data_IF_682649551810
#
_entry.id   IF_682649551810
#
_cell.length_a   1.000
_cell.length_b   1.000
_cell.length_c   1.000
_cell.angle_alpha   90.00
_cell.angle_beta   90.00
_cell.angle_gamma   90.00
#
_symmetry.space_group_name_H-M   'P 1'
#
loop_
_entity.id
_entity.type
_entity.pdbx_description
1 polymer ?
#
# COMPACT_ATOMS: atom_id res chain seq x y z
N UNK A 1 -86.90 -75.89 31.71
CA UNK A 1 -86.96 -75.48 30.42
C UNK A 1 -86.74 -73.75 30.67
N UNK A 2 -85.66 -72.62 30.53
CA UNK A 2 -84.10 -73.18 29.89
C UNK A 2 -83.62 -72.43 30.63
N UNK A 3 -81.86 -72.60 30.77
CA UNK A 3 -81.19 -71.78 31.25
C UNK A 3 -80.52 -70.91 30.26
N UNK A 4 -80.09 -69.06 30.74
CA UNK A 4 -78.82 -68.15 30.27
C UNK A 4 -77.95 -68.29 31.26
N UNK A 5 -77.00 -68.39 30.68
CA UNK A 5 -75.63 -67.93 31.55
C UNK A 5 -75.27 -66.47 31.22
N UNK A 6 -74.94 -65.73 32.40
CA UNK A 6 -74.54 -64.81 32.29
C UNK A 6 -72.88 -64.05 31.55
N UNK A 7 -73.17 -63.31 30.78
CA UNK A 7 -72.13 -62.78 29.66
C UNK A 7 -71.27 -61.65 30.39
N UNK A 8 -69.82 -62.47 30.59
CA UNK A 8 -69.03 -61.02 31.06
C UNK A 8 -68.25 -60.35 29.87
N UNK A 9 -68.41 -59.37 30.00
CA UNK A 9 -67.58 -57.94 29.10
C UNK A 9 -66.13 -58.24 29.78
N UNK A 10 -65.30 -58.72 28.96
CA UNK A 10 -64.05 -58.03 29.36
C UNK A 10 -63.62 -56.86 28.51
N UNK A 11 -63.37 -56.15 29.05
CA UNK A 11 -62.32 -54.60 28.33
C UNK A 11 -60.97 -54.45 28.17
N UNK A 12 -60.51 -55.19 26.97
CA UNK A 12 -58.98 -55.17 26.97
C UNK A 12 -58.45 -53.62 26.50
N UNK A 13 -58.19 -53.51 27.12
CA UNK A 13 -57.27 -51.97 26.81
C UNK A 13 -56.19 -52.18 25.90
N UNK A 14 -55.93 -51.90 24.63
CA UNK A 14 -54.71 -51.80 23.94
C UNK A 14 -54.59 -50.42 23.78
N UNK A 15 -53.30 -50.19 24.80
CA UNK A 15 -52.36 -50.08 25.26
C UNK A 15 -51.46 -49.85 24.01
N UNK A 16 -51.13 -48.32 23.20
CA UNK A 16 -50.61 -47.98 22.03
C UNK A 16 -48.93 -48.41 22.17
N UNK A 17 -48.19 -49.50 21.61
CA UNK A 17 -47.83 -49.84 21.15
C UNK A 17 -46.94 -49.25 20.49
N UNK A 18 -45.64 -48.41 20.70
CA UNK A 18 -45.19 -47.48 20.09
C UNK A 18 -43.61 -49.45 19.24
N UNK A 19 -44.27 -49.34 17.90
CA UNK A 19 -43.72 -49.85 17.49
C UNK A 19 -42.07 -49.41 16.88
N UNK A 20 -41.05 -49.24 17.61
CA UNK A 20 -40.02 -49.27 17.59
C UNK A 20 -39.19 -50.41 16.15
N UNK A 21 -39.76 -50.15 15.32
CA UNK A 21 -39.21 -50.17 13.93
C UNK A 21 -37.48 -50.35 14.00
N UNK A 22 -36.73 -51.91 14.22
CA UNK A 22 -35.87 -52.08 14.24
C UNK A 22 -35.03 -52.26 12.70
N UNK A 23 -34.29 -51.34 12.19
CA UNK A 23 -34.00 -51.03 10.65
C UNK A 23 -32.92 -52.66 10.62
N UNK A 24 -33.29 -53.47 10.07
CA UNK A 24 -31.98 -54.80 9.62
C UNK A 24 -31.33 -54.33 8.95
N UNK A 25 -30.41 -54.11 8.93
CA UNK A 25 -30.04 -54.08 7.78
C UNK A 25 -29.26 -55.29 6.79
N UNK A 26 -29.69 -54.96 5.81
CA UNK A 26 -30.13 -55.68 4.37
C UNK A 26 -28.43 -56.24 3.74
N UNK A 27 -27.87 -55.85 3.60
CA UNK A 27 -26.86 -56.31 3.34
C UNK A 27 -25.13 -55.51 4.25
N UNK A 28 -24.82 -57.51 4.70
CA UNK A 28 -23.17 -57.41 5.46
C UNK A 28 -22.62 -56.23 6.32
N UNK A 29 -22.79 -55.17 6.47
CA UNK A 29 -23.17 -54.08 8.00
C UNK A 29 -23.37 -54.10 8.65
N UNK A 30 -22.79 -54.00 10.32
CA UNK A 30 -23.77 -53.82 11.06
C UNK A 30 -23.99 -51.74 11.56
N UNK A 31 -24.96 -51.43 11.29
CA UNK A 31 -25.65 -50.15 12.07
C UNK A 31 -25.26 -50.16 13.21
N UNK A 32 -24.15 -49.64 13.70
CA UNK A 32 -23.77 -49.56 15.43
C UNK A 32 -24.08 -48.11 16.20
N UNK A 33 -25.00 -47.50 16.66
CA UNK A 33 -25.54 -46.86 17.37
C UNK A 33 -25.15 -46.80 18.80
N UNK A 34 -24.05 -46.29 19.43
CA UNK A 34 -23.63 -46.73 20.52
C UNK A 34 -23.96 -45.47 21.52
N UNK A 35 -24.51 -45.39 22.98
CA UNK A 35 -24.17 -44.16 24.03
C UNK A 35 -23.75 -44.90 24.88
N UNK A 36 -22.80 -44.44 25.12
CA UNK A 36 -21.84 -44.19 26.70
C UNK A 36 -23.05 -43.60 28.09
N UNK A 37 -23.99 -42.78 27.75
CA UNK A 37 -24.82 -42.41 29.18
C UNK A 37 -25.95 -42.62 28.21
N UNK A 38 -27.17 -41.83 29.14
CA UNK A 38 -28.72 -42.51 28.91
C UNK A 38 -29.48 -41.42 28.25
N UNK A 39 -28.38 -41.19 26.85
CA UNK A 39 -28.85 -39.69 26.42
C UNK A 39 -29.43 -40.96 25.00
N UNK A 40 -30.50 -40.15 23.70
CA UNK A 40 -30.42 -40.65 22.97
C UNK A 40 -29.95 -40.15 21.57
N UNK A 41 -29.51 -40.68 21.01
CA UNK A 41 -29.11 -40.69 19.52
C UNK A 41 -30.27 -41.05 18.06
N UNK A 42 -30.46 -39.63 17.33
CA UNK A 42 -31.73 -39.75 17.02
C UNK A 42 -30.92 -39.59 14.96
N UNK A 43 -31.33 -39.82 14.40
CA UNK A 43 -31.65 -39.73 12.73
C UNK A 43 -32.85 -39.58 12.30
N UNK A 44 -33.48 -38.13 12.16
CA UNK A 44 -35.02 -37.79 12.00
C UNK A 44 -34.87 -37.04 9.99
N UNK A 45 -35.98 -37.73 10.14
CA UNK A 45 -36.11 -37.16 8.63
C UNK A 45 -36.91 -35.34 8.80
N UNK A 46 -36.82 -34.41 8.64
CA UNK A 46 -36.63 -33.03 8.74
C UNK A 46 -38.23 -33.03 8.83
N UNK A 47 -39.16 -33.45 8.05
CA UNK A 47 -40.62 -33.54 7.96
C UNK A 47 -41.48 -34.37 7.10
N UNK A 48 -42.98 -34.12 6.26
CA UNK A 48 -43.20 -34.53 5.70
C UNK A 48 -42.83 -34.27 4.40
N UNK A 49 -42.87 -35.46 3.31
CA UNK A 49 -42.68 -34.94 1.56
C UNK A 49 -41.66 -35.02 1.27
N UNK A 50 -40.41 -35.44 2.14
CA UNK A 50 -39.01 -35.64 1.86
C UNK A 50 -38.63 -36.39 1.19
N UNK A 51 -37.61 -36.17 0.01
CA UNK A 51 -37.29 -37.42 -1.77
C UNK A 51 -36.36 -38.18 -0.73
N UNK A 52 -36.71 -39.75 -0.56
CA UNK A 52 -35.56 -40.46 -0.55
C UNK A 52 -34.12 -40.10 -0.85
N UNK A 53 -33.39 -40.41 -0.14
CA UNK A 53 -31.85 -40.13 -0.21
C UNK A 53 -31.26 -40.78 0.37
N UNK A 54 -29.64 -41.29 -0.31
CA UNK A 54 -28.72 -42.44 -0.11
C UNK A 54 -27.59 -40.89 0.54
N UNK A 55 -26.85 -41.52 1.60
CA UNK A 55 -25.39 -40.97 2.46
C UNK A 55 -24.25 -42.73 2.44
N UNK A 56 -23.44 -41.97 1.40
CA UNK A 56 -22.54 -43.12 1.46
C UNK A 56 -21.33 -42.57 2.13
N UNK A 57 -20.92 -43.63 2.96
CA UNK A 57 -19.92 -42.75 4.36
C UNK A 57 -18.80 -43.35 3.28
N UNK A 58 -17.64 -42.23 3.87
CA UNK A 58 -16.02 -42.58 3.17
C UNK A 58 -15.52 -44.23 3.98
N UNK A 59 -14.82 -44.65 3.30
CA UNK A 59 -14.21 -45.84 3.33
C UNK A 59 -13.18 -46.19 4.99
N UNK A 60 -12.68 -44.86 5.19
CA UNK A 60 -12.22 -44.87 6.36
C UNK A 60 -12.31 -44.00 7.06
N UNK A 61 -11.25 -43.88 8.63
CA UNK A 61 -11.79 -43.01 9.55
C UNK A 61 -10.94 -41.57 9.46
N UNK A 62 -11.31 -40.88 9.60
CA UNK A 62 -10.87 -39.06 9.48
C UNK A 62 -10.14 -39.22 10.83
N UNK A 63 -8.73 -38.21 10.20
CA UNK A 63 -7.97 -37.39 10.99
C UNK A 63 -8.09 -36.31 11.93
N UNK A 64 -7.69 -35.93 13.23
CA UNK A 64 -8.06 -34.99 14.11
C UNK A 64 -8.22 -33.56 13.00
N UNK A 65 -9.08 -32.68 13.03
CA UNK A 65 -9.27 -31.63 12.14
C UNK A 65 -9.68 -31.60 10.97
N UNK A 66 -10.64 -32.76 10.40
CA UNK A 66 -11.34 -33.12 10.09
C UNK A 66 -12.61 -33.54 10.00
N UNK A 67 -13.91 -32.48 9.07
CA UNK A 67 -15.12 -32.76 9.15
C UNK A 67 -15.53 -33.46 8.36
N UNK A 68 -16.70 -34.58 8.35
CA UNK A 68 -17.34 -35.17 6.90
C UNK A 68 -18.15 -34.44 6.41
N UNK A 69 -17.95 -33.54 5.48
CA UNK A 69 -18.26 -33.33 4.21
C UNK A 69 -19.34 -33.61 2.85
N UNK A 70 -19.96 -33.03 2.07
CA UNK A 70 -20.72 -34.03 0.98
C UNK A 70 -19.30 -33.82 -0.33
N UNK A 71 -19.32 -34.59 -0.89
CA UNK A 71 -17.90 -34.56 -1.63
C UNK A 71 -18.89 -34.56 -3.50
N UNK A 72 -19.92 -35.43 -3.51
CA UNK A 72 -20.32 -35.23 -4.40
C UNK A 72 -21.93 -35.72 -3.69
N UNK A 73 -22.80 -35.46 -5.41
CA UNK A 73 -24.73 -35.96 -5.28
C UNK A 73 -24.98 -35.60 -6.85
N UNK A 74 -25.35 -37.52 -6.72
CA UNK A 74 -25.88 -37.70 -7.88
C UNK A 74 -26.75 -38.69 -8.24
N UNK A 75 -28.26 -37.77 -8.58
CA UNK A 75 -29.65 -38.55 -8.41
C UNK A 75 -29.59 -37.90 -6.88
N UNK A 76 -30.38 -39.48 -6.27
CA UNK A 76 -30.41 -38.64 -4.89
C UNK A 76 -29.31 -39.27 -3.76
N UNK A 77 -28.04 -39.67 -4.66
CA UNK A 77 -27.10 -40.25 -3.44
C UNK A 77 -26.55 -38.70 -3.37
N UNK A 78 -26.08 -38.99 -1.90
CA UNK A 78 -24.46 -37.78 -1.42
C UNK A 78 -23.84 -39.10 -1.05
N UNK A 79 -22.58 -38.69 -1.62
CA UNK A 79 -21.40 -39.11 -1.23
C UNK A 79 -20.23 -38.57 -0.20
N UNK A 80 -20.18 -39.01 0.96
CA UNK A 80 -19.47 -38.52 2.22
C UNK A 80 -17.87 -38.40 2.19
N UNK A 81 -17.17 -37.29 2.01
CA UNK A 81 -15.36 -37.64 2.61
C UNK A 81 -15.24 -36.40 4.06
N UNK A 82 -14.03 -37.05 4.14
CA UNK A 82 -13.34 -36.16 5.15
C UNK A 82 -12.54 -34.91 4.54
N UNK A 83 -12.74 -33.87 5.08
CA UNK A 83 -12.46 -32.67 4.53
C UNK A 83 -11.58 -31.97 5.33
N UNK A 84 -10.69 -31.33 5.42
CA UNK A 84 -9.62 -30.61 6.79
C UNK A 84 -10.76 -29.38 6.95
N UNK A 85 -10.67 -29.18 8.25
CA UNK A 85 -11.32 -28.35 8.80
C UNK A 85 -10.55 -26.61 8.98
N UNK A 86 -9.57 -26.72 9.04
CA UNK A 86 -8.87 -25.86 9.27
C UNK A 86 -7.86 -25.31 8.33
N UNK A 87 -8.63 -25.52 6.91
CA UNK A 87 -8.28 -25.03 5.45
C UNK A 87 -9.31 -23.86 5.13
N UNK A 88 -8.81 -23.15 4.42
CA UNK A 88 -9.72 -22.27 3.65
C UNK A 88 -10.57 -22.97 2.76
N UNK A 89 -11.99 -22.93 2.85
CA UNK A 89 -12.51 -23.52 2.10
C UNK A 89 -12.85 -22.76 0.74
N UNK A 90 -12.05 -23.29 -0.34
CA UNK A 90 -12.10 -22.46 -1.90
C UNK A 90 -14.04 -22.45 -2.34
N UNK A 91 -15.09 -22.60 -1.31
CA UNK A 91 -15.75 -22.12 -1.54
C UNK A 91 -16.29 -20.76 -1.18
N UNK A 92 -15.32 -19.84 -1.72
CA UNK A 92 -15.36 -18.56 -1.90
C UNK A 92 -17.07 -18.31 -2.37
N UNK A 93 -17.88 -17.21 -1.68
CA UNK A 93 -18.91 -17.34 -1.97
C UNK A 93 -19.78 -17.31 -3.35
N UNK A 94 -20.32 -17.51 -3.82
CA UNK A 94 -20.68 -17.85 -5.29
C UNK A 94 -21.09 -15.98 -5.77
N UNK A 95 -20.60 -15.68 -6.16
CA UNK A 95 -21.40 -14.11 -6.91
C UNK A 95 -22.33 -14.59 -8.32
N UNK A 96 -23.35 -13.33 -7.69
CA UNK A 96 -24.41 -13.41 -8.97
C UNK A 96 -24.10 -12.08 -9.60
N UNK A 97 -23.60 -11.65 -9.59
CA UNK A 97 -23.41 -10.12 -10.78
C UNK A 97 -21.95 -9.54 -9.67
N UNK A 98 -21.15 -9.27 -11.30
CA UNK A 98 -19.55 -8.59 -10.88
C UNK A 98 -18.54 -8.84 -10.64
N UNK A 99 -18.35 -9.92 -11.44
CA UNK A 99 -17.07 -10.25 -12.04
C UNK A 99 -15.68 -10.86 -10.76
N UNK A 100 -15.28 -12.05 -10.59
CA UNK A 100 -15.65 -13.50 -10.77
C UNK A 100 -16.70 -14.02 -11.52
N UNK A 101 -16.98 -14.35 -12.87
CA UNK A 101 -17.75 -14.58 -13.77
C UNK A 101 -18.84 -15.81 -13.18
N UNK A 102 -19.82 -16.18 -13.60
CA UNK A 102 -20.66 -17.19 -12.77
C UNK A 102 -19.49 -18.22 -12.73
N UNK A 103 -19.63 -19.37 -11.76
CA UNK A 103 -18.97 -20.46 -11.45
C UNK A 103 -17.11 -20.27 -11.18
N UNK A 104 -16.62 -18.71 -11.29
CA UNK A 104 -15.28 -18.22 -10.61
C UNK A 104 -15.44 -18.34 -8.87
N UNK A 105 -14.51 -19.29 -8.60
CA UNK A 105 -14.14 -18.96 -7.11
C UNK A 105 -13.05 -17.63 -6.86
N UNK A 106 -13.24 -16.96 -5.32
CA UNK A 106 -12.26 -16.53 -5.09
C UNK A 106 -12.40 -16.21 -3.56
N UNK A 107 -10.74 -15.55 -3.35
CA UNK A 107 -10.43 -15.54 -1.89
C UNK A 107 -11.14 -14.00 -1.64
N UNK A 108 -11.95 -14.22 -0.86
CA UNK A 108 -12.26 -12.66 0.03
C UNK A 108 -14.08 -13.00 0.37
N UNK A 109 -14.17 -11.50 0.70
CA UNK A 109 -15.68 -11.68 1.71
C UNK A 109 -16.37 -10.67 0.56
N UNK A 110 -17.63 -11.40 1.09
CA UNK A 110 -19.09 -11.06 0.51
C UNK A 110 -20.19 -9.75 1.42
N UNK A 111 -20.35 -10.09 2.49
CA UNK A 111 -20.37 -8.91 3.16
C UNK A 111 -19.30 -7.77 3.25
N UNK A 112 -20.01 -6.91 3.57
CA UNK A 112 -19.03 -5.47 3.81
C UNK A 112 -18.15 -5.30 5.32
N UNK A 113 -17.30 -6.24 4.87
CA UNK A 113 -16.18 -6.54 5.83
C UNK A 113 -15.05 -6.26 5.05
N UNK A 114 -14.01 -6.56 5.53
CA UNK A 114 -12.74 -6.21 5.07
C UNK A 114 -11.82 -8.04 4.97
N UNK A 115 -11.09 -8.60 3.83
CA UNK A 115 -10.82 -9.32 3.60
C UNK A 115 -9.13 -8.99 4.25
N UNK A 116 -8.82 -9.92 5.84
CA UNK A 116 -7.87 -9.85 6.14
C UNK A 116 -6.77 -10.33 6.18
N UNK A 117 -5.42 -10.24 5.98
CA UNK A 117 -4.51 -11.63 5.90
C UNK A 117 -3.37 -10.72 7.12
N UNK A 118 -3.49 -11.92 8.35
CA UNK A 118 -2.84 -11.50 9.87
C UNK A 118 -1.76 -12.78 9.98
N UNK A 119 -0.63 -12.94 11.22
CA UNK A 119 0.64 -13.06 11.07
C UNK A 119 0.59 -13.02 12.82
N UNK A 120 0.29 -14.29 13.47
CA UNK A 120 0.18 -13.97 15.17
C UNK A 120 -0.30 -13.08 15.31
N UNK A 121 -1.37 -13.32 14.86
CA UNK A 121 -2.96 -11.85 15.64
C UNK A 121 -2.56 -10.91 14.61
N UNK A 122 -1.95 -10.27 14.33
CA UNK A 122 -1.00 -9.09 14.01
C UNK A 122 -1.44 -8.83 12.41
N UNK A 123 -2.83 -8.51 12.13
CA UNK A 123 -2.89 -7.67 10.67
C UNK A 123 -1.58 -7.23 9.61
N UNK A 124 -1.13 -7.70 8.63
CA UNK A 124 -0.12 -7.67 7.71
C UNK A 124 -0.52 -7.08 6.09
N UNK A 125 -1.91 -7.38 5.87
CA UNK A 125 -2.58 -6.76 4.72
C UNK A 125 -4.19 -6.64 4.68
N UNK A 126 -4.76 -5.46 4.07
CA UNK A 126 -5.93 -6.16 4.38
C UNK A 126 -6.55 -5.38 2.69
N UNK A 127 -7.72 -6.06 2.79
CA UNK A 127 -8.56 -5.61 0.97
C UNK A 127 -9.91 -4.82 1.60
N UNK A 128 -9.85 -3.31 1.87
CA UNK A 128 -11.16 -2.84 2.54
C UNK A 128 -12.35 -3.31 1.26
N UNK A 129 -13.15 -4.15 2.19
CA UNK A 129 -14.33 -4.84 1.81
C UNK A 129 -15.96 -3.43 2.35
N UNK A 130 -15.67 -2.74 3.35
CA UNK A 130 -16.69 -1.87 3.42
C UNK A 130 -17.05 -0.90 2.51
N UNK A 131 -18.44 -0.99 2.07
CA UNK A 131 -19.00 -0.36 0.79
C UNK A 131 -18.49 1.38 1.35
N UNK A 132 -18.13 2.12 0.31
CA UNK A 132 -17.53 3.32 0.23
C UNK A 132 -16.55 4.01 -0.86
N UNK A 133 -15.73 5.19 -0.83
CA UNK A 133 -15.09 5.39 -1.87
C UNK A 133 -13.80 4.93 -1.41
N UNK A 134 -13.33 4.23 -0.30
CA UNK A 134 -12.27 3.07 -0.23
C UNK A 134 -12.44 1.77 -0.37
N UNK A 135 -13.71 1.29 -0.52
CA UNK A 135 -14.11 -0.46 -1.15
C UNK A 135 -12.93 -0.18 -2.13
N UNK A 136 -12.23 -1.61 -2.27
CA UNK A 136 -11.11 -2.21 -3.03
C UNK A 136 -9.89 -1.79 -2.46
N UNK A 137 -9.50 -0.98 -1.43
CA UNK A 137 -8.05 -0.22 -1.18
C UNK A 137 -7.44 -1.39 -0.61
N UNK A 138 -6.30 -1.23 -0.51
CA UNK A 138 -5.41 -1.93 -0.29
C UNK A 138 -4.64 -1.48 0.83
N UNK A 139 -4.29 -2.14 2.42
CA UNK A 139 -3.72 -1.58 3.33
C UNK A 139 -2.88 -2.69 3.38
N UNK A 140 -1.31 -1.82 3.50
CA UNK A 140 -0.22 -2.86 3.73
C UNK A 140 0.55 -2.20 5.41
N UNK A 141 -0.15 -2.97 6.72
CA UNK A 141 0.52 -2.46 7.72
C UNK A 141 -0.11 -1.09 8.54
N UNK A 142 -1.34 -0.96 7.72
CA UNK A 142 -2.47 0.20 8.27
C UNK A 142 -3.88 -0.11 7.91
N UNK A 143 -4.64 -0.36 8.71
CA UNK A 143 -6.06 -0.75 8.87
C UNK A 143 -7.05 0.98 7.87
N UNK A 144 -6.50 1.74 7.87
CA UNK A 144 -7.45 2.88 7.27
C UNK A 144 -6.51 3.10 6.26
N UNK A 145 -6.30 3.00 4.91
CA UNK A 145 -5.36 2.88 3.50
C UNK A 145 -6.45 5.14 3.32
N UNK A 146 -5.39 5.38 3.27
CA UNK A 146 -5.41 6.91 2.72
C UNK A 146 -5.53 6.92 1.29
N UNK A 147 -4.93 6.00 0.87
CA UNK A 147 -5.18 6.08 -0.87
C UNK A 147 -5.04 4.45 -1.54
N UNK A 148 -5.10 4.15 -2.54
CA UNK A 148 -5.64 2.72 -3.22
C UNK A 148 -4.68 1.48 -2.59
N UNK A 149 -3.24 1.86 -2.69
CA UNK A 149 -2.78 1.16 -1.69
C UNK A 149 -1.71 2.19 -1.34
N UNK A 150 -1.70 1.85 0.27
CA UNK A 150 -1.40 2.49 1.39
C UNK A 150 -0.29 1.37 2.15
N UNK A 151 1.16 1.80 2.42
CA UNK A 151 1.88 1.34 3.47
C UNK A 151 2.50 2.15 4.50
N UNK A 152 2.16 1.78 5.96
CA UNK A 152 2.33 1.99 6.88
C UNK A 152 4.02 2.55 7.13
N UNK A 153 5.04 1.98 6.05
CA UNK A 153 5.95 1.04 6.36
C UNK A 153 7.19 1.81 4.66
N UNK A 154 8.26 1.70 4.93
CA UNK A 154 9.15 1.50 3.88
C UNK A 154 8.59 0.86 2.91
N UNK A 155 8.83 1.45 1.43
CA UNK A 155 8.51 0.46 -0.08
C UNK A 155 10.37 -0.03 -0.38
N UNK A 156 10.57 -1.08 -0.02
CA UNK A 156 11.91 -1.87 -0.85
C UNK A 156 12.30 -1.70 -2.35
N UNK A 157 12.78 -1.40 -3.34
CA UNK A 157 12.92 -2.03 -4.26
C UNK A 157 14.12 -3.20 -4.96
N UNK A 158 13.95 -4.12 -4.23
CA UNK A 158 15.50 -4.31 -4.22
C UNK A 158 15.93 -5.30 -5.73
N UNK A 159 17.35 -5.51 -6.00
CA UNK A 159 17.89 -5.96 -6.78
C UNK A 159 18.48 -7.37 -7.34
N UNK A 160 18.39 -7.72 -7.90
CA UNK A 160 19.28 -9.29 -8.47
C UNK A 160 20.90 -8.83 -9.51
N UNK A 161 21.53 -7.47 -8.86
CA UNK A 161 22.60 -7.33 -9.65
C UNK A 161 22.08 -6.15 -10.74
N UNK A 162 21.19 -5.81 -10.50
CA UNK A 162 20.49 -4.41 -12.03
C UNK A 162 19.67 -3.56 -11.11
N UNK A 163 19.67 -2.59 -11.44
CA UNK A 163 19.11 -1.32 -10.76
C UNK A 163 17.72 -1.15 -10.81
N UNK A 164 16.88 -1.13 -10.04
CA UNK A 164 15.39 -1.03 -10.11
C UNK A 164 15.43 0.61 -9.95
N UNK A 165 14.04 0.79 -10.72
CA UNK A 165 13.03 2.27 -10.88
C UNK A 165 11.73 2.23 -10.29
N UNK A 166 11.87 3.20 -9.80
CA UNK A 166 9.83 4.08 -9.87
C UNK A 166 9.43 4.28 -10.83
N UNK A 167 8.62 3.82 -11.80
CA UNK A 167 7.99 4.40 -13.14
C UNK A 167 6.43 4.99 -12.83
N UNK A 168 6.56 5.62 -13.14
CA UNK A 168 4.99 6.85 -13.89
C UNK A 168 4.96 7.12 -15.12
N UNK A 169 3.71 6.20 -15.49
CA UNK A 169 3.30 5.75 -17.18
C UNK A 169 3.00 7.64 -17.60
N UNK A 170 2.91 7.64 -18.73
CA UNK A 170 2.44 8.66 -19.43
C UNK A 170 0.55 8.08 -19.14
N UNK A 171 0.06 9.40 -19.29
CA UNK A 171 -1.56 9.52 -19.43
C UNK A 171 -2.10 8.79 -20.49
N UNK A 172 -0.72 8.41 -21.79
CA UNK A 172 -1.76 8.60 -23.19
C UNK A 172 -2.53 7.08 -22.71
N UNK A 173 -3.51 6.18 -23.13
CA UNK A 173 -4.27 5.24 -23.17
C UNK A 173 -3.64 4.18 -24.45
N UNK A 174 -3.15 4.61 -25.24
CA UNK A 174 -1.79 4.08 -26.40
C UNK A 174 -0.57 4.24 -26.30
N UNK A 175 -0.40 4.62 -25.35
CA UNK A 175 1.44 5.10 -25.34
C UNK A 175 1.65 3.61 -24.09
N UNK A 176 3.30 3.68 -24.06
CA UNK A 176 3.90 2.98 -23.55
C UNK A 176 5.42 3.69 -22.69
N UNK A 177 5.49 4.53 -22.74
CA UNK A 177 6.60 5.80 -22.37
C UNK A 177 5.96 6.21 -20.76
N UNK A 178 7.35 6.44 -19.95
CA UNK A 178 7.05 6.38 -18.34
C UNK A 178 8.07 7.45 -18.13
N UNK A 179 8.29 8.08 -17.56
CA UNK A 179 9.16 8.90 -16.58
C UNK A 179 9.63 7.84 -15.19
N UNK A 180 10.39 7.80 -14.90
CA UNK A 180 11.29 7.07 -14.23
C UNK A 180 12.76 7.82 -12.91
N UNK A 181 12.65 7.43 -11.69
CA UNK A 181 13.43 7.45 -10.41
C UNK A 181 14.51 6.00 -10.75
N UNK A 182 15.46 6.21 -11.04
CA UNK A 182 16.34 4.75 -11.23
C UNK A 182 17.70 5.11 -10.14
N UNK A 183 18.07 3.74 -9.03
CA UNK A 183 18.74 3.93 -8.66
C UNK A 183 20.31 3.62 -9.55
N UNK A 184 21.71 4.15 -9.28
CA UNK A 184 22.91 4.05 -9.69
C UNK A 184 23.23 3.15 -8.90
N UNK A 185 24.54 2.35 -9.37
CA UNK A 185 25.64 1.98 -8.67
C UNK A 185 26.37 2.95 -7.57
N UNK A 186 25.75 2.28 -6.28
CA UNK A 186 26.38 3.41 -5.25
C UNK A 186 27.39 2.49 -4.01
N UNK A 187 28.78 3.33 -3.95
CA UNK A 187 29.61 2.70 -2.74
C UNK A 187 29.01 3.01 -1.17
N UNK A 188 27.83 3.56 -0.88
CA UNK A 188 26.80 3.28 0.17
C UNK A 188 25.66 4.02 -0.06
N UNK A 189 24.98 3.98 1.08
CA UNK A 189 23.28 4.39 1.27
C UNK A 189 23.66 5.55 0.79
N UNK A 190 22.60 6.28 0.05
CA UNK A 190 22.51 7.97 -1.13
C UNK A 190 20.85 8.16 -0.40
N UNK A 191 20.67 8.58 0.61
CA UNK A 191 19.23 9.30 1.20
C UNK A 191 19.14 10.68 1.18
N UNK A 192 18.07 11.11 0.08
CA UNK A 192 17.82 12.38 0.20
C UNK A 192 16.21 12.89 0.92
N UNK A 193 16.56 13.87 2.15
CA UNK A 193 15.44 14.42 2.86
C UNK A 193 14.90 15.37 2.16
N UNK A 194 13.51 15.17 1.84
CA UNK A 194 12.95 16.32 1.93
C UNK A 194 13.03 17.67 2.73
N UNK A 195 12.34 18.95 2.31
CA UNK A 195 12.06 19.70 2.91
C UNK A 195 10.36 19.68 3.36
N UNK A 196 10.26 19.92 4.79
CA UNK A 196 9.31 19.40 5.74
C UNK A 196 7.90 20.76 5.36
N UNK A 197 8.41 21.64 4.15
CA UNK A 197 7.41 22.71 3.51
C UNK A 197 7.26 22.83 2.39
N UNK A 198 6.85 23.31 1.83
CA UNK A 198 6.63 23.68 0.36
C UNK A 198 7.60 25.23 0.16
N UNK A 199 7.87 25.36 -0.85
CA UNK A 199 8.77 26.56 -1.18
C UNK A 199 7.85 27.73 -1.20
N UNK A 200 8.62 29.14 -0.53
CA UNK A 200 7.74 29.80 0.25
C UNK A 200 7.50 31.02 -0.86
N UNK A 201 7.97 30.36 -1.98
CA UNK A 201 7.65 31.55 -2.99
C UNK A 201 7.79 30.74 -4.65
N UNK A 202 6.98 31.24 -5.42
CA UNK A 202 6.84 30.54 -6.84
C UNK A 202 8.77 30.57 -7.71
N UNK A 203 9.20 29.72 -8.15
CA UNK A 203 10.55 29.77 -8.72
C UNK A 203 11.83 29.45 -7.79
N UNK A 204 11.74 29.21 -6.57
CA UNK A 204 12.30 28.35 -5.71
C UNK A 204 12.97 27.26 -6.12
N UNK A 205 14.35 26.78 -5.73
CA UNK A 205 14.83 25.12 -6.21
C UNK A 205 14.91 24.56 -5.58
N UNK A 206 14.95 22.91 -5.98
CA UNK A 206 15.20 22.35 -4.70
C UNK A 206 16.83 22.44 -4.69
N UNK A 207 17.37 22.26 -3.82
CA UNK A 207 18.90 21.84 -3.75
C UNK A 207 19.26 20.91 -2.61
N UNK A 208 20.51 20.08 -2.46
CA UNK A 208 20.90 19.14 -1.83
C UNK A 208 22.61 19.46 -1.24
N UNK A 209 22.46 19.02 0.34
CA UNK A 209 24.16 19.04 0.82
C UNK A 209 24.59 17.98 0.38
N UNK A 210 25.80 17.74 0.28
CA UNK A 210 26.72 16.91 0.77
C UNK A 210 26.11 15.47 1.42
N UNK A 211 25.05 15.68 2.68
CA UNK A 211 24.50 14.42 2.98
C UNK A 211 23.22 14.28 2.66
N UNK A 212 22.59 14.94 1.54
CA UNK A 212 21.32 14.50 0.83
C UNK A 212 20.11 15.39 1.65
N UNK A 213 20.76 16.12 2.56
CA UNK A 213 19.66 16.98 3.53
C UNK A 213 19.39 18.17 2.13
N UNK A 214 17.78 18.41 1.88
CA UNK A 214 17.24 19.03 0.65
C UNK A 214 16.62 19.83 1.18
N UNK A 215 16.55 21.46 0.75
CA UNK A 215 16.10 22.65 1.35
C UNK A 215 15.76 23.41 -0.24
N UNK A 216 14.55 24.04 0.13
CA UNK A 216 14.14 25.00 -0.97
C UNK A 216 15.42 26.02 -1.18
N UNK A 217 16.12 26.64 -2.29
CA UNK A 217 16.27 28.18 -2.22
C UNK A 217 16.04 28.99 -3.14
N UNK A 218 16.11 30.04 -2.99
CA UNK A 218 15.98 31.04 -4.45
C UNK A 218 17.43 30.63 -4.90
N UNK A 219 16.63 30.65 -6.60
CA UNK A 219 17.68 29.98 -7.91
C UNK A 219 18.26 31.35 -7.45
N UNK A 220 18.36 32.70 -7.22
CA UNK A 220 19.88 33.50 -7.25
C UNK A 220 20.18 33.61 -6.15
N UNK A 221 20.06 32.83 -4.93
CA UNK A 221 20.52 32.74 -3.69
C UNK A 221 21.99 32.55 -4.06
N UNK A 222 22.27 31.93 -5.38
CA UNK A 222 23.73 31.27 -5.36
C UNK A 222 24.13 32.70 -6.63
N UNK A 223 23.82 33.28 -6.87
CA UNK A 223 24.30 34.36 -7.41
C UNK A 223 25.29 35.50 -6.91
N UNK A 224 26.40 35.45 -6.91
CA UNK A 224 26.84 36.42 -5.61
C UNK A 224 27.18 37.97 -6.52
N UNK A 225 26.37 39.29 -5.33
CA UNK A 225 26.16 40.39 -5.77
C UNK A 225 26.15 40.80 -4.66
N UNK A 226 26.74 42.76 -4.79
CA UNK A 226 26.30 43.11 -3.81
C UNK A 226 26.59 44.63 -3.92
N UNK A 227 26.74 45.34 -2.82
CA UNK A 227 27.08 46.86 -3.42
C UNK A 227 28.63 46.84 -2.44
N UNK A 228 29.67 47.28 -3.09
CA UNK A 228 31.39 47.83 -2.35
C UNK A 228 31.00 49.21 -2.30
N UNK A 229 31.65 49.35 -0.65
CA UNK A 229 31.75 50.76 -0.52
C UNK A 229 33.33 51.14 -0.86
N UNK A 230 33.46 52.26 -1.62
CA UNK A 230 35.21 52.24 -2.06
C UNK A 230 35.53 53.36 -1.03
N UNK A 231 36.69 53.07 -0.87
CA UNK A 231 38.07 54.05 0.05
C UNK A 231 38.18 55.45 -0.78
N UNK A 232 37.51 56.23 -0.10
CA UNK A 232 37.01 57.99 -0.78
C UNK A 232 38.62 58.40 -1.34
N UNK A 233 38.58 58.98 -2.61
CA UNK A 233 39.47 59.51 -3.36
C UNK A 233 40.64 58.04 -4.11
N UNK A 234 40.40 57.20 -4.13
CA UNK A 234 40.71 56.23 -4.47
C UNK A 234 39.92 55.83 -6.16
N UNK A 235 40.97 55.51 -7.54
CA UNK A 235 40.44 54.85 -8.32
C UNK A 235 40.01 53.58 -8.52
N UNK A 236 40.78 52.59 -7.63
CA UNK A 236 41.09 51.55 -7.74
C UNK A 236 40.99 50.57 -6.83
N UNK A 237 39.44 49.63 -6.77
CA UNK A 237 39.17 49.41 -5.77
C UNK A 237 39.36 47.49 -5.80
N UNK A 238 39.54 46.69 -4.85
CA UNK A 238 39.13 45.11 -4.75
C UNK A 238 38.08 45.07 -4.22
N UNK A 239 37.44 44.09 -4.69
CA UNK A 239 36.31 43.50 -4.33
C UNK A 239 36.03 41.94 -3.92
N UNK A 240 35.46 41.65 -2.63
CA UNK A 240 35.59 40.43 -1.76
C UNK A 240 34.33 40.13 -2.35
N UNK A 241 33.94 38.69 -2.62
CA UNK A 241 32.53 37.47 -3.08
C UNK A 241 32.26 37.33 -2.28
N UNK A 242 33.14 36.88 -0.98
CA UNK A 242 32.58 36.08 0.26
C UNK A 242 32.00 34.53 -0.58
N UNK A 243 32.69 34.58 -1.73
CA UNK A 243 32.51 33.04 -2.06
C UNK A 243 33.40 32.86 -2.94
N UNK A 244 33.80 31.23 -3.38
CA UNK A 244 34.28 31.03 -4.12
C UNK A 244 34.57 31.84 -5.75
N UNK A 245 35.20 32.44 -6.24
CA UNK A 245 35.32 32.88 -7.91
C UNK A 245 36.18 31.95 -8.70
N UNK A 246 34.97 31.08 -9.05
CA UNK A 246 35.77 30.19 -10.66
C UNK A 246 36.37 30.63 -11.51
N UNK A 247 37.40 29.99 -11.88
CA UNK A 247 38.13 29.98 -13.29
C UNK A 247 36.94 30.54 -14.74
N UNK A 248 37.25 31.51 -15.16
CA UNK A 248 36.05 31.98 -15.94
C UNK A 248 35.18 32.94 -15.82
N UNK A 249 34.92 33.34 -14.17
CA UNK A 249 33.83 33.87 -13.60
C UNK A 249 33.18 35.45 -14.62
N UNK A 250 32.63 36.01 -14.48
CA UNK A 250 32.27 37.29 -15.24
C UNK A 250 31.46 38.18 -14.62
N UNK A 251 33.05 39.30 -13.78
CA UNK A 251 31.85 40.47 -13.09
C UNK A 251 31.01 41.29 -14.13
N UNK A 252 30.19 41.45 -13.24
CA UNK A 252 29.01 42.69 -13.95
C UNK A 252 29.06 43.66 -13.09
N UNK A 253 29.77 45.08 -13.46
CA UNK A 253 29.94 46.03 -12.34
C UNK A 253 29.25 47.45 -13.00
N UNK A 254 28.63 48.32 -12.08
CA UNK A 254 28.33 49.67 -11.88
C UNK A 254 28.37 50.54 -10.87
N UNK A 255 28.75 51.71 -11.35
CA UNK A 255 29.11 52.78 -10.52
C UNK A 255 27.74 53.25 -10.08
N UNK A 256 27.21 53.71 -8.86
CA UNK A 256 25.97 54.02 -8.64
C UNK A 256 26.59 55.25 -7.83
N UNK A 257 26.28 56.38 -8.44
CA UNK A 257 26.22 57.77 -8.13
C UNK A 257 25.55 58.88 -8.01
N UNK A 258 25.74 60.06 -7.73
CA UNK A 258 25.09 61.17 -8.10
C UNK A 258 24.22 61.91 -9.46
N UNK A 259 23.39 61.92 -9.53
CA UNK A 259 22.53 62.12 -10.75
C UNK A 259 23.27 63.73 -11.91
N UNK A 260 23.47 63.06 -13.02
CA UNK A 260 24.52 64.35 -13.59
C UNK A 260 26.06 63.97 -13.40
N UNK A 261 26.18 62.48 -12.98
CA UNK A 261 27.99 62.54 -12.87
C UNK A 261 27.86 61.23 -14.06
N UNK A 262 28.90 60.98 -14.53
CA UNK A 262 29.51 60.49 -15.70
C UNK A 262 31.11 59.25 -14.93
N UNK A 263 30.97 57.98 -14.71
CA UNK A 263 31.96 57.42 -13.93
C UNK A 263 32.10 55.84 -14.90
N UNK A 264 33.28 56.41 -16.20
CA UNK A 264 33.55 54.46 -16.20
C UNK A 264 34.06 53.85 -15.22
N UNK A 265 34.20 52.57 -15.49
CA UNK A 265 34.43 51.51 -14.81
C UNK A 265 34.81 50.39 -15.87
N UNK A 266 36.02 49.89 -15.35
CA UNK A 266 36.33 48.29 -16.01
C UNK A 266 36.97 47.55 -15.06
N UNK A 267 36.47 45.89 -15.03
CA UNK A 267 37.45 44.97 -14.53
C UNK A 267 38.66 44.74 -15.08
N UNK A 268 40.01 44.95 -13.96
CA UNK A 268 41.18 45.40 -14.31
C UNK A 268 41.89 43.87 -13.78
N UNK A 269 41.30 43.29 -12.97
CA UNK A 269 41.74 41.75 -12.64
C UNK A 269 40.42 40.75 -11.50
N UNK A 270 41.10 40.01 -11.89
CA UNK A 270 40.21 38.72 -11.32
C UNK A 270 41.25 37.93 -10.17
N UNK A 271 40.98 37.70 -9.38
CA UNK A 271 42.03 36.74 -8.26
C UNK A 271 41.48 35.29 -7.63
N UNK A 272 40.81 34.58 -8.54
CA UNK A 272 40.34 33.18 -7.96
C UNK A 272 41.08 32.67 -6.87
N UNK A 273 42.42 33.14 -6.42
CA UNK A 273 42.76 32.70 -5.43
C UNK A 273 42.50 33.53 -3.85
N UNK A 274 41.93 34.94 -3.88
CA UNK A 274 41.48 35.60 -2.64
C UNK A 274 40.09 35.65 -2.89
N UNK A 275 39.61 35.01 -4.06
CA UNK A 275 37.81 35.57 -3.88
C UNK A 275 37.55 36.64 -4.09
N UNK A 276 38.39 37.22 -5.32
CA UNK A 276 38.13 38.76 -5.37
C UNK A 276 38.22 39.16 -6.90
N UNK A 277 37.94 40.60 -6.88
CA UNK A 277 38.09 41.47 -8.89
C UNK A 277 38.32 42.38 -8.32
N UNK A 278 38.99 42.96 -8.96
CA UNK A 278 39.68 44.53 -8.76
C UNK A 278 39.01 45.23 -10.09
N UNK A 279 38.35 46.52 -9.85
CA UNK A 279 38.23 47.48 -10.73
C UNK A 279 38.88 49.00 -10.33
N UNK A 280 38.57 49.79 -12.24
CA UNK A 280 39.47 50.93 -11.96
C UNK A 280 38.01 51.78 -12.52
N UNK A 281 38.20 53.00 -12.23
CA UNK A 281 36.81 53.90 -11.99
C UNK A 281 37.94 55.12 -12.87
N UNK A 282 37.65 55.65 -13.66
CA UNK A 282 37.57 56.81 -14.27
C UNK A 282 37.89 58.38 -14.00
N UNK A 283 37.10 58.04 -12.82
CA UNK A 283 37.43 59.43 -11.47
C UNK A 283 37.71 58.72 -10.25
N UNK A 284 38.24 59.59 -9.26
CA UNK A 284 38.21 59.14 -7.94
C UNK A 284 36.69 59.06 -7.23
N UNK A 285 36.42 57.92 -6.24
CA UNK A 285 35.08 57.35 -6.33
C UNK A 285 34.81 58.49 -4.43
N UNK A 286 33.80 59.35 -4.30
CA UNK A 286 33.37 59.94 -3.14
C UNK A 286 33.29 58.91 -2.02
N UNK A 287 33.09 58.95 -0.97
CA UNK A 287 32.46 58.35 0.09
C UNK A 287 30.96 57.76 0.00
N UNK A 288 30.49 58.34 -0.59
CA UNK A 288 28.89 58.33 -0.88
C UNK A 288 28.62 57.25 -1.88
N UNK A 289 29.62 57.09 -3.04
CA UNK A 289 29.31 56.26 -3.62
C UNK A 289 29.25 54.81 -3.64
N UNK A 290 29.02 53.92 -4.70
CA UNK A 290 28.78 52.84 -4.30
C UNK A 290 29.17 51.85 -5.84
N UNK A 291 30.18 50.99 -5.19
CA UNK A 291 30.23 49.97 -6.66
C UNK A 291 29.04 48.71 -6.85
N UNK A 292 28.01 48.83 -7.56
CA UNK A 292 27.48 47.26 -7.72
C UNK A 292 27.61 46.54 -8.22
N UNK A 293 28.03 45.44 -7.78
CA UNK A 293 28.48 44.13 -8.66
C UNK A 293 27.81 42.91 -8.25
N UNK A 294 28.00 41.92 -9.23
CA UNK A 294 27.32 40.64 -9.40
C UNK A 294 28.13 39.99 -10.06
N UNK A 295 28.72 38.80 -9.85
CA UNK A 295 29.28 38.04 -10.56
C UNK A 295 28.56 37.02 -10.45
N UNK A 296 28.39 36.28 -12.50
CA UNK A 296 28.37 35.26 -12.84
C UNK A 296 29.07 33.93 -13.10
N UNK A 297 28.82 32.77 -12.45
CA UNK A 297 29.61 31.55 -13.04
C UNK A 297 29.84 31.55 -14.26
N UNK A 298 30.72 30.74 -14.97
CA UNK A 298 30.91 30.28 -16.03
C UNK A 298 30.16 28.93 -16.12
N UNK A 299 29.37 28.92 -17.33
CA UNK A 299 28.99 27.69 -18.09
C UNK A 299 29.42 26.51 -17.82
#
# INVERSE_FOLDING_TARGET
MIRALPFVIILISLGAWSAALRAQSVTTGTLQLRNGQPSTISLTVPGTGVTPYTLILPPGIGESGQALTIQTVTGTSATLSWSNTNFWGLQGSDITLGGTAANQQFLGTKNAQDLVVAANSTEALRIVGVAGPTQGWIGLGTSTPSAPIDLARTVMLSNTGQSTELRFAEPSASGTNYTAFKAAAQAGDVTYTLPDQAPASNGMVLSATTTGTMSWRSALADVPRGLYAPTAGNHVHTITIGQDVPTGAIPIVSVVNAAGTTIAISVTAIDTTADTFTVETSSPLAATERIAWMVLSPM
#
